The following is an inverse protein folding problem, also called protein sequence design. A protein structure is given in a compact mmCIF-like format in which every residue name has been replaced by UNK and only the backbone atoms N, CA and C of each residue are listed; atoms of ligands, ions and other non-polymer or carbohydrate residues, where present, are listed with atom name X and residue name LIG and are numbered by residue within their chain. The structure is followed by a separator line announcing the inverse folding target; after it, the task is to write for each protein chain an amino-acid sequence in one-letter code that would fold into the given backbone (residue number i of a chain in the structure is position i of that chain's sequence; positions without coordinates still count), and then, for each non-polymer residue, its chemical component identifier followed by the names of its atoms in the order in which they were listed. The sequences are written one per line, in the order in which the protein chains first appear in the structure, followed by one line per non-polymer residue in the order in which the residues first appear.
data_IF_849518017227
#
_entry.id   IF_849518017227
#
_cell.length_a   1.000
_cell.length_b   1.000
_cell.length_c   1.000
_cell.angle_alpha   90.00
_cell.angle_beta   90.00
_cell.angle_gamma   90.00
#
_symmetry.space_group_name_H-M   'P 1'
#
loop_
_entity.id
_entity.type
_entity.pdbx_description
1 polymer ?
#
# COMPACT_ATOMS: atom_id res chain seq x y z
N UNK A 1 8.43 30.77 4.71
CA UNK A 1 10.33 30.42 4.12
C UNK A 1 10.22 29.14 3.03
N UNK A 2 10.69 29.67 1.93
CA UNK A 2 10.28 28.00 1.25
C UNK A 2 11.90 27.57 1.26
N UNK A 3 11.95 26.54 1.93
CA UNK A 3 13.60 25.58 2.22
C UNK A 3 13.36 24.63 0.43
N UNK A 4 14.38 25.52 -0.02
CA UNK A 4 14.93 24.64 -1.29
C UNK A 4 16.07 23.74 -0.94
N UNK A 5 16.04 22.44 -1.43
CA UNK A 5 17.14 21.27 -0.98
C UNK A 5 18.54 22.00 -1.93
N UNK A 6 19.53 21.78 -0.86
CA UNK A 6 20.91 21.76 -1.68
C UNK A 6 20.98 20.84 -2.71
N UNK A 7 22.50 21.72 -3.22
CA UNK A 7 22.94 20.54 -4.84
C UNK A 7 24.14 19.96 -4.36
N UNK A 8 24.39 19.61 -2.69
CA UNK A 8 25.23 18.72 -2.59
C UNK A 8 25.31 17.18 -2.89
N UNK A 9 26.53 16.43 -3.45
CA UNK A 9 26.09 14.60 -3.35
C UNK A 9 26.78 14.52 -2.33
N UNK A 10 26.43 13.76 -1.43
CA UNK A 10 27.17 12.80 -0.52
C UNK A 10 28.32 11.84 -1.15
N UNK A 11 27.44 11.10 -2.37
CA UNK A 11 28.70 9.90 -3.07
C UNK A 11 29.86 10.53 -3.12
N UNK A 12 29.92 11.76 -4.15
CA UNK A 12 30.94 12.39 -4.65
C UNK A 12 31.71 13.24 -3.75
N UNK A 13 30.80 13.86 -2.70
CA UNK A 13 31.22 14.94 -1.39
C UNK A 13 31.51 16.10 -2.33
N UNK A 14 30.95 16.39 -3.31
CA UNK A 14 30.73 17.56 -3.34
C UNK A 14 29.24 17.69 -4.61
N UNK A 15 29.58 18.82 -5.32
CA UNK A 15 27.87 19.57 -6.33
C UNK A 15 27.65 18.22 -7.16
N UNK A 16 26.58 18.21 -7.28
CA UNK A 16 25.57 17.12 -8.44
C UNK A 16 26.32 17.52 -9.55
N UNK A 17 26.63 16.52 -10.32
CA UNK A 17 27.53 16.51 -11.72
C UNK A 17 25.69 16.15 -12.66
N UNK A 18 24.82 16.13 -11.94
CA UNK A 18 23.09 16.50 -13.30
C UNK A 18 23.41 15.44 -14.05
N UNK A 19 23.38 15.20 -15.24
CA UNK A 19 23.28 14.33 -16.17
C UNK A 19 24.29 13.17 -16.51
N UNK A 20 25.77 13.44 -16.45
CA UNK A 20 26.64 12.96 -15.76
C UNK A 20 26.40 11.95 -15.15
N UNK A 21 25.79 12.17 -13.73
CA UNK A 21 25.49 11.16 -13.14
C UNK A 21 24.45 9.68 -13.66
N UNK A 22 24.19 8.43 -13.41
CA UNK A 22 23.36 7.57 -13.84
C UNK A 22 22.41 7.73 -13.01
N UNK A 23 22.31 8.15 -11.65
CA UNK A 23 21.04 8.60 -10.91
C UNK A 23 20.22 9.84 -10.45
N UNK A 24 20.98 10.41 -12.03
CA UNK A 24 19.69 11.62 -12.14
C UNK A 24 18.97 11.15 -13.60
N UNK A 25 17.43 11.03 -13.14
CA UNK A 25 16.38 11.01 -13.66
C UNK A 25 15.57 11.80 -13.64
N UNK A 26 14.43 11.83 -14.40
CA UNK A 26 13.33 12.34 -14.95
C UNK A 26 12.20 11.40 -13.78
N UNK A 27 11.37 11.93 -12.70
CA UNK A 27 10.55 11.83 -12.25
C UNK A 27 9.10 12.08 -13.19
N UNK A 28 8.29 11.25 -13.03
CA UNK A 28 6.62 11.80 -13.97
C UNK A 28 5.99 11.05 -13.02
N UNK A 29 5.16 11.82 -12.81
CA UNK A 29 3.80 10.76 -11.95
C UNK A 29 3.07 11.93 -10.76
N UNK A 30 2.20 11.90 -10.27
CA UNK A 30 1.20 12.68 -9.50
C UNK A 30 2.53 12.84 -7.60
N UNK A 31 2.17 13.81 -7.17
CA UNK A 31 3.01 13.75 -6.09
C UNK A 31 1.85 12.98 -4.91
N UNK A 32 2.23 12.34 -3.82
CA UNK A 32 1.68 11.74 -3.48
C UNK A 32 0.67 12.08 -2.42
N UNK A 33 0.92 13.65 -1.80
CA UNK A 33 1.09 14.48 -0.67
C UNK A 33 -0.33 15.45 -1.13
N UNK A 34 0.28 15.75 -2.54
CA UNK A 34 -0.22 17.07 -2.76
C UNK A 34 -1.07 16.99 -4.42
N UNK A 35 -1.33 15.85 -4.66
CA UNK A 35 -1.69 15.69 -6.01
C UNK A 35 -1.14 16.31 -7.67
N UNK A 36 -0.41 16.92 -7.36
CA UNK A 36 0.28 17.88 -8.15
C UNK A 36 0.80 17.05 -9.15
N UNK A 37 0.68 17.30 -10.41
CA UNK A 37 1.42 16.73 -11.40
C UNK A 37 3.12 16.60 -10.96
N UNK A 38 4.14 16.13 -11.19
CA UNK A 38 5.61 15.94 -11.65
C UNK A 38 5.92 15.73 -12.07
N UNK A 39 7.02 16.54 -12.98
CA UNK A 39 7.72 16.44 -14.33
C UNK A 39 9.06 16.82 -14.30
N UNK A 40 9.86 16.36 -13.57
CA UNK A 40 10.67 16.75 -13.02
C UNK A 40 12.05 16.03 -12.76
N UNK A 41 13.72 16.68 -13.40
CA UNK A 41 14.73 16.26 -13.08
C UNK A 41 15.28 16.24 -11.90
N UNK A 42 15.81 15.34 -11.38
CA UNK A 42 16.49 15.09 -10.22
C UNK A 42 17.41 13.92 -9.71
N UNK A 43 18.22 13.75 -8.91
CA UNK A 43 19.16 12.64 -8.17
C UNK A 43 17.71 11.44 -7.53
N UNK A 44 17.93 10.31 -7.87
CA UNK A 44 17.00 9.53 -7.37
C UNK A 44 17.59 9.45 -5.79
N UNK A 45 18.36 9.70 -5.29
CA UNK A 45 18.20 9.79 -3.98
C UNK A 45 16.96 10.86 -3.44
N UNK A 46 16.85 12.12 -4.37
CA UNK A 46 16.06 12.96 -3.52
C UNK A 46 14.40 12.65 -3.89
N UNK A 47 14.36 11.99 -5.16
CA UNK A 47 13.08 11.48 -5.29
C UNK A 47 12.43 9.85 -3.70
N UNK A 48 13.78 9.53 -3.62
CA UNK A 48 13.61 8.46 -2.40
C UNK A 48 12.41 8.45 -1.80
N UNK A 49 12.42 9.62 -0.57
CA UNK A 49 11.33 9.97 0.58
C UNK A 49 10.02 10.02 -0.32
N UNK A 50 9.90 10.69 -1.13
CA UNK A 50 8.68 10.69 -2.19
C UNK A 50 8.20 9.14 -2.66
N UNK A 51 8.94 8.47 -3.28
CA UNK A 51 8.78 7.55 -3.48
C UNK A 51 8.40 6.25 -2.68
N UNK A 52 9.03 6.34 -1.05
CA UNK A 52 9.08 5.73 -0.16
C UNK A 52 7.11 6.02 0.45
N UNK A 53 6.79 7.11 0.85
CA UNK A 53 5.73 7.36 0.97
C UNK A 53 4.74 6.89 0.28
N UNK A 54 4.63 6.84 -1.59
CA UNK A 54 3.68 6.50 -2.12
C UNK A 54 3.53 4.96 -1.96
N UNK A 55 4.81 4.32 -2.16
CA UNK A 55 4.39 2.81 -1.50
C UNK A 55 3.76 2.27 -0.14
N UNK A 56 4.24 3.20 0.64
CA UNK A 56 3.06 3.56 2.06
C UNK A 56 2.02 3.71 1.83
N UNK A 57 1.74 4.26 0.69
CA UNK A 57 -0.12 4.65 0.40
C UNK A 57 -0.49 4.07 0.02
N UNK A 58 0.17 2.92 -1.35
CA UNK A 58 -0.24 1.64 -1.89
C UNK A 58 -0.18 0.66 -0.64
N UNK A 59 0.34 0.04 0.16
CA UNK A 59 0.40 -0.90 0.88
C UNK A 59 -0.68 -0.40 1.91
N UNK A 60 -0.63 0.58 2.11
CA UNK A 60 -1.92 0.81 2.89
C UNK A 60 -3.32 0.59 2.52
N UNK A 61 -4.03 0.55 1.08
CA UNK A 61 -4.71 -0.07 0.69
C UNK A 61 -4.85 -1.07 0.38
N UNK A 62 -3.90 -1.99 0.61
CA UNK A 62 -3.56 -3.29 0.40
C UNK A 62 -4.13 -4.38 1.97
N UNK A 63 -3.81 -3.51 2.69
CA UNK A 63 -4.04 -3.93 4.45
C UNK A 63 -5.71 -3.72 4.30
N UNK A 64 -6.06 -2.53 3.73
CA UNK A 64 -7.48 -2.29 4.06
C UNK A 64 -8.24 -3.46 3.55
N UNK A 65 -8.03 -3.78 2.29
CA UNK A 65 -8.78 -4.86 1.04
C UNK A 65 -8.49 -6.27 2.09
N UNK A 66 -7.23 -6.37 2.41
CA UNK A 66 -6.63 -7.63 3.84
C UNK A 66 -7.89 -7.79 4.98
N UNK A 67 -8.20 -6.53 5.32
CA UNK A 67 -8.74 -6.69 5.95
C UNK A 67 -10.37 -6.78 6.04
N UNK A 68 -10.73 -6.01 4.98
CA UNK A 68 -12.15 -6.76 4.48
C UNK A 68 -12.06 -8.35 4.36
N UNK A 69 -11.64 -8.70 3.43
CA UNK A 69 -10.96 -10.08 3.28
C UNK A 69 -11.71 -11.04 4.56
N UNK A 70 -10.53 -10.61 5.55
CA UNK A 70 -11.09 -11.10 6.76
C UNK A 70 -12.19 -11.15 7.72
N UNK A 71 -12.64 -9.92 7.20
CA UNK A 71 -14.23 -9.66 7.67
C UNK A 71 -15.08 -10.76 7.26
N UNK A 72 -15.16 -10.96 5.82
CA UNK A 72 -16.15 -11.32 4.76
C UNK A 72 -15.65 -13.17 5.39
N UNK A 73 -14.47 -13.53 5.46
CA UNK A 73 -13.87 -14.70 5.74
C UNK A 73 -14.78 -14.97 7.09
N UNK A 74 -14.58 -14.51 7.88
CA UNK A 74 -15.25 -14.68 9.26
C UNK A 74 -17.52 -14.89 9.46
N UNK A 75 -17.76 -13.98 8.19
CA UNK A 75 -19.29 -14.41 8.05
C UNK A 75 -19.64 -15.36 7.44
N UNK A 76 -18.60 -15.85 6.58
CA UNK A 76 -18.85 -16.84 5.70
C UNK A 76 -18.75 -18.16 6.95
N UNK A 77 -17.60 -18.09 7.74
CA UNK A 77 -17.55 -19.39 8.59
C UNK A 77 -18.78 -19.54 9.51
N UNK A 78 -19.28 -18.17 9.81
CA UNK A 78 -20.29 -17.65 11.06
C UNK A 78 -21.30 -18.54 10.26
N UNK A 79 -21.85 -18.29 9.11
CA UNK A 79 -23.07 -18.53 8.51
C UNK A 79 -23.04 -20.06 8.21
N UNK A 80 -21.77 -20.90 7.31
CA UNK A 80 -21.50 -22.26 7.59
C UNK A 80 -21.70 -23.10 8.69
N UNK A 81 -21.53 -22.77 10.12
CA UNK A 81 -21.54 -23.02 11.45
C UNK A 81 -22.82 -23.14 11.56
N UNK A 82 -23.78 -21.94 11.27
CA UNK A 82 -24.82 -21.84 12.07
C UNK A 82 -25.81 -23.09 11.08
N UNK A 83 -25.74 -23.19 9.62
CA UNK A 83 -25.92 -24.18 8.85
C UNK A 83 -25.61 -24.95 8.94
N UNK A 84 -24.75 -25.98 9.53
CA UNK A 84 -24.20 -27.39 10.19
C UNK A 84 -25.18 -27.61 11.30
N UNK A 85 -25.36 -26.78 12.52
CA UNK A 85 -25.98 -26.64 13.91
C UNK A 85 -27.51 -26.66 13.49
N UNK A 86 -28.22 -26.05 12.25
CA UNK A 86 -29.56 -26.19 11.76
C UNK A 86 -29.69 -28.10 11.33
N UNK A 87 -28.78 -28.34 10.85
CA UNK A 87 -28.42 -29.53 10.33
C UNK A 87 -28.43 -30.56 11.24
N UNK A 88 -27.57 -30.80 12.00
CA UNK A 88 -27.49 -31.41 13.53
C UNK A 88 -29.00 -31.27 14.59
N UNK A 89 -29.54 -30.18 14.63
CA UNK A 89 -31.03 -30.00 15.42
C UNK A 89 -31.60 -30.57 14.25
N UNK A 90 -31.94 -30.34 13.11
CA UNK A 90 -33.27 -31.51 12.52
C UNK A 90 -32.78 -32.95 12.64
N UNK A 91 -31.29 -33.23 12.65
CA UNK A 91 -31.62 -34.81 12.53
C UNK A 91 -31.52 -35.46 13.88
N UNK A 92 -31.04 -34.96 15.49
CA UNK A 92 -32.05 -35.05 16.61
C UNK A 92 -33.21 -35.24 16.72
N UNK A 93 -34.16 -34.38 15.76
CA UNK A 93 -35.53 -34.12 16.02
C UNK A 93 -36.63 -35.92 15.08
N UNK A 94 -35.82 -36.07 14.24
CA UNK A 94 -36.29 -37.05 13.34
C UNK A 94 -36.02 -38.39 14.10
N UNK A 95 -34.81 -38.42 15.04
CA UNK A 95 -34.79 -39.72 15.81
C UNK A 95 -35.65 -39.85 16.81
N UNK A 96 -36.31 -38.78 17.27
CA UNK A 96 -37.51 -39.11 18.54
C UNK A 96 -38.51 -38.94 17.85
N UNK A 97 -39.23 -39.05 16.49
CA UNK A 97 -40.37 -39.42 16.11
C UNK A 97 -40.15 -40.61 15.49
N UNK A 98 -39.55 -41.44 15.60
CA UNK A 98 -39.90 -43.20 15.19
C UNK A 98 -39.47 -43.88 16.57
#
# INVERSE_FOLDING_TARGET
MEIKPGNYCPLLKKDCIGLQCAWFTQMRGHNPNTGKEVDEWSCAMTWLPILLIENSQQQRSTGAAVESFRNEMVKANESSQQALLAMAAKQSVLEITE
#
